data_IF_775584006552
#
_entry.id   IF_775584006552
#
_cell.length_a   1.000
_cell.length_b   1.000
_cell.length_c   1.000
_cell.angle_alpha   90.00
_cell.angle_beta   90.00
_cell.angle_gamma   90.00
#
_symmetry.space_group_name_H-M   'P 1'
#
loop_
_entity.id
_entity.type
_entity.pdbx_description
1 polymer ?
#
# COMPACT_ATOMS: atom_id res chain seq x y z
N UNK A 1 31.99 37.78 -3.54
CA UNK A 1 30.50 38.23 -3.97
C UNK A 1 29.68 37.06 -3.96
N UNK A 2 29.05 36.50 -2.69
CA UNK A 2 28.14 35.53 -3.09
C UNK A 2 26.82 35.79 -3.42
N UNK A 3 26.39 35.13 -4.51
CA UNK A 3 24.96 35.28 -5.37
C UNK A 3 24.05 34.66 -4.09
N UNK A 4 22.90 35.38 -4.04
CA UNK A 4 21.88 35.08 -3.36
C UNK A 4 21.27 33.48 -3.87
N UNK A 5 21.02 32.80 -2.70
CA UNK A 5 20.60 31.58 -3.10
C UNK A 5 18.90 31.93 -2.92
N UNK A 6 18.71 31.15 -4.37
CA UNK A 6 17.17 31.70 -4.80
C UNK A 6 16.17 30.99 -3.83
N UNK A 7 15.88 31.48 -2.95
CA UNK A 7 15.11 30.60 -1.55
C UNK A 7 13.80 30.43 -2.53
N UNK A 8 12.97 31.49 -2.67
CA UNK A 8 12.04 31.68 -3.04
C UNK A 8 11.35 30.22 -4.17
N UNK A 9 12.29 29.95 -5.31
CA UNK A 9 12.25 29.15 -6.03
C UNK A 9 12.36 27.50 -5.59
N UNK A 10 13.36 27.53 -4.34
CA UNK A 10 13.37 26.12 -3.69
C UNK A 10 12.43 25.75 -2.72
N UNK A 11 11.91 27.32 -2.57
CA UNK A 11 10.33 27.17 -1.51
C UNK A 11 8.98 26.65 -2.15
N UNK A 12 9.28 26.86 -3.39
CA UNK A 12 8.36 26.99 -4.35
C UNK A 12 8.23 25.26 -4.76
N UNK A 13 9.13 25.01 -5.17
CA UNK A 13 9.75 23.32 -6.03
C UNK A 13 9.05 22.61 -4.18
N UNK A 14 9.34 22.55 -3.48
CA UNK A 14 9.41 22.08 -2.03
C UNK A 14 7.77 21.90 -1.94
N UNK A 15 6.79 22.68 -1.95
CA UNK A 15 5.43 22.60 -1.97
C UNK A 15 4.90 22.03 -2.90
N UNK A 16 5.24 22.47 -4.02
CA UNK A 16 5.02 21.32 -5.79
C UNK A 16 5.16 19.99 -5.67
N UNK A 17 6.04 19.98 -4.56
CA UNK A 17 6.74 18.68 -4.25
C UNK A 17 5.59 17.68 -3.42
N UNK A 18 5.48 18.58 -2.17
CA UNK A 18 4.28 18.13 -0.87
C UNK A 18 3.26 17.93 -1.78
N UNK A 19 2.45 18.77 -2.68
CA UNK A 19 1.29 18.99 -3.07
C UNK A 19 1.31 17.66 -4.12
N UNK A 20 2.54 17.67 -4.94
CA UNK A 20 2.06 15.79 -5.60
C UNK A 20 1.82 14.77 -5.02
N UNK A 21 3.26 14.92 -3.89
CA UNK A 21 3.12 13.41 -3.16
C UNK A 21 1.81 13.37 -2.27
N UNK A 22 1.29 14.57 -1.64
CA UNK A 22 -0.36 14.34 -1.15
C UNK A 22 -0.98 13.85 -2.27
N UNK A 23 -0.94 14.34 -2.94
CA UNK A 23 -2.02 13.74 -4.55
C UNK A 23 -2.30 12.49 -4.71
N UNK A 24 -1.02 11.58 -4.94
CA UNK A 24 -0.21 10.34 -5.30
C UNK A 24 -1.32 9.62 -3.89
N UNK A 25 -0.57 10.02 -2.76
CA UNK A 25 -1.11 8.87 -1.26
C UNK A 25 -2.53 9.35 -1.55
N UNK A 26 -3.24 10.28 -1.28
CA UNK A 26 -4.82 10.08 -1.68
C UNK A 26 -5.15 9.30 -2.58
N UNK A 27 -4.66 9.23 -3.72
CA UNK A 27 -5.33 8.33 -4.75
C UNK A 27 -4.73 6.76 -4.23
N UNK A 28 -3.79 6.56 -3.67
CA UNK A 28 -3.18 5.19 -3.43
C UNK A 28 -4.13 4.99 -1.98
N UNK A 29 -4.75 5.56 -1.05
CA UNK A 29 -5.37 5.62 -0.23
C UNK A 29 -6.72 4.94 -0.13
N UNK A 30 -7.18 6.00 -1.30
CA UNK A 30 -8.73 5.53 -2.29
C UNK A 30 -8.18 3.83 -3.07
N UNK A 31 -7.55 3.81 -3.83
CA UNK A 31 -7.68 2.31 -4.16
C UNK A 31 -7.28 1.10 -3.39
N UNK A 32 -6.13 1.36 -2.00
CA UNK A 32 -5.87 0.63 -1.27
C UNK A 32 -7.70 0.04 -0.41
N UNK A 33 -8.36 1.43 0.17
CA UNK A 33 -10.04 1.16 0.38
C UNK A 33 -10.54 0.43 -0.20
N UNK A 34 -10.84 0.63 -1.48
CA UNK A 34 -11.45 0.41 -2.44
C UNK A 34 -11.40 -1.47 -2.73
N UNK A 35 -9.67 -2.10 -3.00
CA UNK A 35 -9.47 -3.46 -3.00
C UNK A 35 -9.84 -3.75 -1.71
N UNK A 36 -9.55 -3.60 -0.66
CA UNK A 36 -10.38 -4.48 0.87
C UNK A 36 -11.85 -4.47 0.66
N UNK A 37 -12.64 -3.49 0.12
CA UNK A 37 -13.77 -3.53 0.24
C UNK A 37 -14.06 -4.80 -0.96
N UNK A 38 -13.85 -4.62 -1.95
CA UNK A 38 -13.69 -5.51 -3.32
C UNK A 38 -13.44 -6.98 -2.73
N UNK A 39 -12.49 -7.05 -1.69
CA UNK A 39 -11.81 -8.39 -1.42
C UNK A 39 -13.06 -9.30 -0.23
N UNK A 40 -13.52 -7.95 0.99
CA UNK A 40 -14.34 -8.82 1.37
C UNK A 40 -16.06 -8.91 0.98
N UNK A 41 -16.25 -8.34 0.06
CA UNK A 41 -17.36 -8.49 -0.80
C UNK A 41 -17.41 -10.02 -1.21
N UNK A 42 -16.14 -10.65 -1.98
CA UNK A 42 -15.79 -11.79 -2.50
C UNK A 42 -15.63 -13.19 -1.54
N UNK A 43 -15.66 -12.80 -0.09
CA UNK A 43 -15.75 -13.42 0.80
C UNK A 43 -14.56 -14.29 0.22
N UNK A 44 -13.53 -14.02 0.13
CA UNK A 44 -11.82 -14.63 -0.23
C UNK A 44 -11.44 -15.06 0.67
N UNK A 45 -11.08 -16.52 1.38
CA UNK A 45 -10.70 -16.68 2.57
C UNK A 45 -8.87 -16.35 2.73
N UNK A 46 -8.54 -15.95 1.65
CA UNK A 46 -7.20 -15.54 1.84
C UNK A 46 -6.98 -14.14 1.99
N UNK A 47 -8.47 -13.26 1.96
CA UNK A 47 -8.16 -11.77 1.81
C UNK A 47 -7.77 -10.88 3.34
N UNK A 48 -8.23 -11.21 4.52
CA UNK A 48 -7.12 -10.93 5.47
C UNK A 48 -5.73 -11.03 5.38
N UNK A 49 -5.23 -12.16 4.80
CA UNK A 49 -3.82 -12.57 5.28
C UNK A 49 -3.36 -11.72 3.79
N UNK A 50 -3.69 -11.50 2.73
CA UNK A 50 -3.56 -10.44 1.87
C UNK A 50 -3.33 -8.85 2.40
N UNK A 51 -3.69 -8.25 3.65
CA UNK A 51 -3.79 -7.02 4.08
C UNK A 51 -2.89 -7.05 5.15
N UNK A 52 -2.74 -8.53 6.07
CA UNK A 52 -2.31 -8.41 7.30
C UNK A 52 -2.90 -8.15 8.11
N UNK A 53 -4.28 -8.21 8.03
CA UNK A 53 -5.17 -8.38 9.17
C UNK A 53 -6.43 -9.17 9.60
N UNK A 54 -7.12 -9.37 10.57
CA UNK A 54 -7.95 -10.77 10.85
C UNK A 54 -8.91 -10.00 10.11
N UNK A 55 -9.97 -11.21 10.06
CA UNK A 55 -11.59 -11.29 9.46
C UNK A 55 -12.33 -10.06 9.86
N UNK A 56 -12.45 -9.96 10.77
CA UNK A 56 -13.00 -9.12 11.94
C UNK A 56 -13.12 -7.83 10.96
N UNK A 57 -11.27 -7.45 11.38
CA UNK A 57 -11.15 -6.02 11.38
C UNK A 57 -11.00 -5.88 9.82
N UNK A 58 -11.11 -7.01 8.64
CA UNK A 58 -11.15 -6.87 7.28
C UNK A 58 -12.75 -6.06 6.84
N UNK A 59 -13.53 -6.70 7.96
CA UNK A 59 -15.02 -6.89 8.02
C UNK A 59 -15.15 -5.52 8.15
N UNK A 60 -14.72 -4.68 9.16
CA UNK A 60 -15.10 -3.69 9.66
C UNK A 60 -14.71 -2.42 8.78
N UNK A 61 -13.63 -2.47 8.24
CA UNK A 61 -12.85 -1.88 7.41
C UNK A 61 -13.50 -1.33 6.26
N UNK A 62 -13.97 -2.63 6.08
CA UNK A 62 -14.85 -2.75 4.55
C UNK A 62 -16.34 -2.21 4.43
N UNK A 63 -16.75 -2.01 5.86
CA UNK A 63 -18.22 -1.60 6.21
C UNK A 63 -18.11 -0.13 6.20
N UNK A 64 -16.81 0.75 6.82
CA UNK A 64 -16.99 2.22 6.45
C UNK A 64 -17.35 2.84 5.32
N UNK A 65 -18.46 3.62 4.91
CA UNK A 65 -18.75 4.60 4.42
C UNK A 65 -17.93 5.05 3.37
N UNK A 66 -17.97 5.53 2.25
CA UNK A 66 -17.21 5.95 1.42
C UNK A 66 -17.12 7.35 1.97
N UNK A 67 -17.95 8.33 2.02
CA UNK A 67 -18.11 9.71 2.63
C UNK A 67 -17.18 9.76 4.29
N UNK A 68 -16.70 9.04 4.91
CA UNK A 68 -16.38 8.67 6.20
C UNK A 68 -14.91 8.71 6.44
N UNK A 69 -14.40 7.94 4.84
CA UNK A 69 -13.22 7.73 4.18
C UNK A 69 -12.64 8.99 4.29
N UNK A 70 -13.52 9.74 2.76
CA UNK A 70 -12.59 11.24 2.37
C UNK A 70 -12.23 11.96 3.14
N UNK A 71 -12.29 12.11 4.34
CA UNK A 71 -11.29 12.72 5.32
C UNK A 71 -10.08 12.32 5.18
N UNK A 72 -10.20 11.16 5.66
CA UNK A 72 -8.75 10.76 5.94
C UNK A 72 -7.87 10.30 4.60
N UNK A 73 -8.47 9.81 3.19
CA UNK A 73 -7.77 9.90 2.08
C UNK A 73 -7.03 11.69 1.83
N UNK A 74 -7.58 12.33 2.11
CA UNK A 74 -6.82 13.95 2.00
C UNK A 74 -6.17 14.23 2.96
N UNK A 75 -5.72 13.75 4.03
CA UNK A 75 -4.83 13.49 5.13
C UNK A 75 -3.09 13.78 4.29
N UNK A 76 -2.76 13.07 2.89
CA UNK A 76 -1.86 12.62 2.70
C UNK A 76 -0.83 11.35 3.58
N UNK A 77 -1.83 11.16 4.38
CA UNK A 77 -0.96 10.20 5.70
C UNK A 77 -1.48 8.51 5.15
N UNK A 78 -0.64 8.10 4.53
CA UNK A 78 -1.05 6.45 3.93
C UNK A 78 -1.90 5.79 4.45
N UNK A 79 -2.62 4.99 4.96
CA UNK A 79 -3.59 3.72 5.36
C UNK A 79 -2.94 2.79 5.28
N UNK A 80 -2.02 2.59 4.80
CA UNK A 80 -1.56 0.78 4.65
C UNK A 80 0.29 1.39 5.13
N UNK A 81 0.52 0.25 5.08
CA UNK A 81 2.50 0.10 4.97
C UNK A 81 2.90 -0.73 3.99
N UNK A 82 4.09 -0.63 3.90
CA UNK A 82 4.83 -1.05 2.68
C UNK A 82 5.45 -2.42 4.05
N UNK A 83 5.20 -3.61 3.89
CA UNK A 83 5.41 -4.77 4.01
C UNK A 83 7.25 -5.08 3.88
N UNK A 84 7.91 -5.14 4.94
CA UNK A 84 9.51 -5.06 5.14
C UNK A 84 9.98 -6.27 4.30
N UNK A 85 9.13 -7.86 4.40
CA UNK A 85 9.49 -8.85 3.83
C UNK A 85 9.60 -8.43 2.51
N UNK A 86 8.48 -7.80 1.63
CA UNK A 86 8.66 -7.38 0.05
C UNK A 86 9.51 -6.39 -0.11
N UNK A 87 10.27 -5.33 0.70
CA UNK A 87 10.78 -4.44 -0.18
C UNK A 87 12.04 -5.25 -0.82
N UNK A 88 12.60 -6.22 0.25
CA UNK A 88 14.04 -6.71 -0.12
C UNK A 88 13.69 -7.95 -1.18
N UNK A 89 12.45 -8.42 -1.27
CA UNK A 89 12.31 -9.78 -2.17
C UNK A 89 12.14 -8.62 -3.54
N UNK A 90 11.95 -7.78 -3.66
CA UNK A 90 11.13 -7.02 -4.96
C UNK A 90 12.82 -6.18 -5.40
N UNK A 91 13.64 -5.91 -4.76
CA UNK A 91 15.06 -5.61 -4.62
C UNK A 91 16.23 -6.62 -5.52
N UNK A 92 15.66 -7.86 -4.75
CA UNK A 92 16.45 -9.61 -5.41
C UNK A 92 15.59 -9.65 -6.95
N UNK A 93 14.25 -9.57 -6.90
CA UNK A 93 13.72 -9.71 -8.23
C UNK A 93 14.31 -8.71 -9.70
N UNK A 94 13.95 -7.82 -9.16
CA UNK A 94 14.86 -6.45 -10.27
C UNK A 94 16.25 -6.66 -10.11
N UNK A 95 17.04 -6.99 -9.18
CA UNK A 95 18.78 -7.28 -9.74
C UNK A 95 18.51 -8.83 -10.52
N UNK A 96 17.84 -9.58 -9.92
CA UNK A 96 17.92 -11.14 -11.06
C UNK A 96 17.69 -10.84 -12.44
N UNK A 97 17.02 -9.50 -12.73
CA UNK A 97 17.06 -9.10 -14.07
C UNK A 97 15.74 -9.54 -15.33
N UNK A 98 14.54 -10.69 -14.46
CA UNK A 98 13.50 -10.53 -14.83
C UNK A 98 12.31 -10.86 -13.94
N UNK A 99 11.02 -11.08 -14.40
CA UNK A 99 10.03 -11.84 -13.71
C UNK A 99 9.94 -13.39 -14.08
N UNK A 100 9.81 -14.07 -13.46
CA UNK A 100 9.41 -15.87 -14.20
C UNK A 100 8.56 -15.44 -12.90
N UNK A 101 7.23 -16.72 -13.43
CA UNK A 101 5.99 -17.11 -12.33
C UNK A 101 7.35 -17.82 -11.11
N UNK A 102 8.16 -18.79 -11.35
CA UNK A 102 9.23 -19.28 -10.50
C UNK A 102 9.55 -18.59 -9.52
N UNK A 103 10.10 -17.28 -9.56
CA UNK A 103 10.63 -16.37 -8.68
C UNK A 103 9.53 -15.51 -8.35
N UNK A 104 8.74 -15.24 -8.31
CA UNK A 104 7.59 -14.44 -8.08
C UNK A 104 6.81 -15.09 -6.55
N UNK A 105 6.85 -16.74 -7.09
CA UNK A 105 6.04 -17.40 -5.82
C UNK A 105 6.22 -17.60 -4.73
N UNK A 106 7.70 -17.45 -4.22
CA UNK A 106 8.51 -17.50 -3.11
C UNK A 106 8.49 -16.07 -2.37
N UNK A 107 8.13 -15.34 -2.84
CA UNK A 107 7.90 -14.00 -2.58
C UNK A 107 6.77 -13.48 -2.09
N UNK A 108 5.65 -13.91 -3.14
CA UNK A 108 4.41 -14.04 -2.55
C UNK A 108 4.02 -14.64 -1.14
N UNK A 109 4.38 -16.30 -1.26
CA UNK A 109 4.71 -16.84 0.00
C UNK A 109 4.91 -16.41 1.03
N UNK A 110 6.19 -15.41 0.90
CA UNK A 110 6.76 -14.67 2.55
C UNK A 110 6.11 -13.82 2.12
N UNK A 111 5.19 -12.89 1.39
CA UNK A 111 4.56 -12.18 1.82
C UNK A 111 3.20 -12.41 2.81
N UNK A 112 2.62 -13.72 3.01
CA UNK A 112 1.66 -14.65 3.11
C UNK A 112 2.26 -14.83 4.94
N UNK A 113 3.07 -14.93 5.50
CA UNK A 113 4.32 -15.10 6.57
C UNK A 113 3.90 -16.18 7.33
N UNK A 114 4.31 -17.48 6.78
CA UNK A 114 4.27 -18.80 7.91
C UNK A 114 3.50 -19.37 7.86
N UNK A 115 1.89 -18.84 7.54
CA UNK A 115 0.69 -19.58 7.46
C UNK A 115 -0.46 -19.61 6.71
N UNK A 116 -0.75 -19.37 5.38
CA UNK A 116 -1.97 -19.69 5.13
C UNK A 116 -2.57 -20.37 6.11
N UNK A 117 -3.73 -19.76 5.93
CA UNK A 117 -4.73 -20.93 6.99
C UNK A 117 -5.54 -21.97 5.78
N UNK A 118 -4.98 -22.67 5.44
CA UNK A 118 -5.36 -23.96 5.05
C UNK A 118 -6.12 -24.40 5.95
N UNK A 119 -7.72 -24.33 6.20
CA UNK A 119 -8.26 -25.03 6.94
C UNK A 119 -8.06 -26.49 6.06
N UNK A 120 -7.52 -27.14 7.20
CA UNK A 120 -7.77 -28.70 7.10
C UNK A 120 -9.12 -29.45 7.26
N UNK A 121 -9.05 -29.51 5.75
CA UNK A 121 -10.88 -30.19 6.00
C UNK A 121 -10.94 -32.18 5.96
#
# INVERSE_FOLDING_TARGET
MGSPINTSQASQFALDTQAATRNLIEKANQAVWEAVRAIAASNDPLGPALFGVDAEMLQQFSNIPKLKMLPLFQTGVPIFELRHEMVSAVADLVAAGGYSQDKLFPIVMRAFGNALPLKQV
#
